data_IF_007857859554
#
_entry.id   IF_007857859554
#
_cell.length_a   1.000
_cell.length_b   1.000
_cell.length_c   1.000
_cell.angle_alpha   90.00
_cell.angle_beta   90.00
_cell.angle_gamma   90.00
#
_symmetry.space_group_name_H-M   'P 1'
#
loop_
_entity.id
_entity.type
_entity.pdbx_description
1 polymer ?
#
# COMPACT_ATOMS: atom_id res chain seq x y z
N UNK A 1 13.89 -33.27 43.92
CA UNK A 1 14.74 -32.82 43.55
C UNK A 1 14.61 -31.82 42.73
N UNK A 2 14.11 -31.78 41.78
CA UNK A 2 13.44 -31.41 40.36
C UNK A 2 13.53 -29.70 40.57
N UNK A 3 13.06 -28.64 41.50
CA UNK A 3 12.97 -27.48 42.12
C UNK A 3 14.11 -26.97 42.06
N UNK A 4 14.77 -27.83 42.33
CA UNK A 4 16.45 -27.34 42.57
C UNK A 4 17.39 -27.31 41.22
N UNK A 5 16.81 -27.67 40.69
CA UNK A 5 17.57 -27.88 39.24
C UNK A 5 16.66 -26.74 38.30
N UNK A 6 15.29 -26.17 38.41
CA UNK A 6 15.30 -25.63 37.41
C UNK A 6 15.74 -24.03 37.78
N UNK A 7 15.86 -23.41 39.34
CA UNK A 7 15.99 -22.57 40.32
C UNK A 7 17.31 -21.96 39.26
N UNK A 8 18.15 -23.13 39.28
CA UNK A 8 19.92 -23.50 38.68
C UNK A 8 20.18 -23.09 37.18
N UNK A 9 19.20 -23.39 36.45
CA UNK A 9 18.81 -23.29 34.92
C UNK A 9 18.81 -21.69 34.90
N UNK A 10 17.69 -21.45 35.74
CA UNK A 10 16.96 -20.03 35.76
C UNK A 10 17.85 -18.61 36.00
N UNK A 11 18.83 -19.21 36.69
CA UNK A 11 19.95 -18.08 37.13
C UNK A 11 21.02 -18.08 35.96
N UNK A 12 21.36 -19.36 35.72
CA UNK A 12 22.03 -19.43 34.10
C UNK A 12 21.56 -18.57 32.92
N UNK A 13 20.69 -18.63 32.71
CA UNK A 13 19.42 -17.82 31.59
C UNK A 13 19.86 -16.34 31.92
N UNK A 14 19.19 -15.90 33.35
CA UNK A 14 19.21 -14.44 33.10
C UNK A 14 20.91 -13.71 33.11
N UNK A 15 21.64 -14.95 33.78
CA UNK A 15 23.15 -14.25 33.50
C UNK A 15 23.55 -14.30 32.44
N UNK A 16 23.55 -15.23 31.00
CA UNK A 16 23.60 -15.07 29.65
C UNK A 16 22.89 -14.11 29.00
N UNK A 17 21.69 -13.45 29.53
CA UNK A 17 20.72 -12.61 28.99
C UNK A 17 21.72 -11.10 29.52
N UNK A 18 22.28 -10.85 30.53
CA UNK A 18 23.03 -9.71 31.03
C UNK A 18 24.16 -9.62 30.67
N UNK A 19 24.57 -10.52 29.73
CA UNK A 19 25.94 -10.83 29.07
C UNK A 19 25.58 -10.45 28.05
N UNK A 20 24.55 -10.11 27.27
CA UNK A 20 24.16 -10.47 26.17
C UNK A 20 24.43 -9.33 26.11
N UNK A 21 23.28 -8.43 26.42
CA UNK A 21 23.19 -6.99 26.84
C UNK A 21 24.11 -6.22 27.26
N UNK A 22 24.83 -6.74 27.30
CA UNK A 22 26.35 -5.81 28.03
C UNK A 22 26.99 -5.61 26.61
N UNK A 23 27.19 -6.64 25.80
CA UNK A 23 27.76 -6.92 24.38
C UNK A 23 27.28 -5.87 23.05
N UNK A 24 25.93 -6.17 23.79
CA UNK A 24 25.08 -5.29 22.44
C UNK A 24 25.10 -3.71 22.95
N UNK A 25 25.22 -3.29 24.22
CA UNK A 25 25.40 -1.79 24.61
C UNK A 25 26.85 -1.35 23.75
N UNK A 26 28.13 -2.86 24.31
CA UNK A 26 29.45 -2.20 23.90
C UNK A 26 29.59 -2.15 22.00
N UNK A 27 28.74 -2.83 21.35
CA UNK A 27 28.54 -2.94 20.11
C UNK A 27 28.04 -1.58 19.26
N UNK A 28 26.72 -1.28 20.03
CA UNK A 28 26.44 0.15 20.15
C UNK A 28 27.08 1.53 20.51
N UNK A 29 28.05 1.54 21.27
CA UNK A 29 29.29 2.45 21.33
C UNK A 29 30.13 2.59 20.42
N UNK A 30 30.15 1.19 19.96
CA UNK A 30 31.68 0.97 18.96
C UNK A 30 31.28 1.55 17.41
N UNK A 31 29.63 1.21 17.09
CA UNK A 31 29.12 1.89 16.07
C UNK A 31 29.07 3.61 16.03
N UNK A 32 28.96 4.00 17.12
CA UNK A 32 28.54 5.28 17.27
C UNK A 32 29.89 6.21 17.28
N UNK A 33 31.18 5.51 18.14
CA UNK A 33 32.60 5.83 18.00
C UNK A 33 32.83 6.32 15.91
N UNK A 34 32.44 4.82 15.65
CA UNK A 34 33.00 4.51 14.38
C UNK A 34 32.17 5.67 13.17
N UNK A 35 31.10 5.63 13.48
CA UNK A 35 29.95 7.10 12.75
C UNK A 35 30.50 8.38 13.19
N UNK A 36 31.34 8.86 14.47
CA UNK A 36 31.78 10.20 14.66
C UNK A 36 32.87 9.86 13.82
N UNK A 37 33.54 8.79 13.89
CA UNK A 37 35.40 8.83 13.04
C UNK A 37 34.78 9.39 11.89
N UNK A 38 33.85 8.74 11.23
CA UNK A 38 33.81 8.89 9.22
C UNK A 38 33.36 10.33 9.34
N UNK A 39 32.27 10.91 9.96
CA UNK A 39 32.29 12.20 10.30
C UNK A 39 33.44 13.22 10.38
N UNK A 40 34.48 13.13 11.29
CA UNK A 40 35.30 13.60 11.00
C UNK A 40 36.47 13.41 10.12
N UNK A 41 36.75 12.09 9.66
CA UNK A 41 37.92 12.00 8.61
C UNK A 41 37.55 12.45 6.92
N UNK A 42 36.19 12.62 6.95
CA UNK A 42 35.80 13.52 5.75
C UNK A 42 35.84 15.14 6.15
N UNK A 43 36.69 15.59 5.74
CA UNK A 43 36.22 17.09 5.70
C UNK A 43 35.22 17.58 5.27
N UNK A 44 34.10 18.75 5.88
CA UNK A 44 32.99 18.86 5.68
C UNK A 44 32.63 19.93 4.68
N UNK A 45 32.37 19.13 3.35
CA UNK A 45 32.60 20.02 1.86
C UNK A 45 31.34 21.17 2.48
N UNK A 46 32.14 22.40 2.33
CA UNK A 46 30.96 23.47 2.36
C UNK A 46 30.69 23.39 1.18
N UNK A 47 29.70 22.71 1.05
CA UNK A 47 28.35 23.35 0.05
C UNK A 47 27.93 24.52 0.73
N UNK A 48 27.75 25.54 -0.31
CA UNK A 48 26.93 26.74 -0.55
C UNK A 48 25.77 26.30 0.58
N UNK A 49 25.16 26.88 1.58
CA UNK A 49 24.50 26.75 2.69
C UNK A 49 22.67 26.57 1.32
N UNK A 50 22.51 27.24 0.65
CA UNK A 50 21.51 26.93 -0.26
C UNK A 50 21.73 25.79 -1.24
N UNK A 51 23.01 25.73 -1.56
CA UNK A 51 22.63 24.08 -2.25
C UNK A 51 22.92 22.78 -1.35
N UNK A 52 23.27 23.16 -0.39
CA UNK A 52 23.02 22.35 0.23
C UNK A 52 21.89 22.16 1.71
N UNK A 53 20.33 22.99 1.38
CA UNK A 53 19.29 23.21 1.63
C UNK A 53 18.57 22.69 0.08
N UNK A 54 19.38 23.20 -0.86
CA UNK A 54 18.60 22.86 -2.00
C UNK A 54 18.92 20.82 -2.26
N UNK A 55 19.92 20.42 -2.38
CA UNK A 55 20.20 19.18 -2.49
C UNK A 55 19.79 18.29 -1.47
N UNK A 56 19.64 18.51 0.14
CA UNK A 56 18.93 18.13 0.94
C UNK A 56 17.32 18.46 0.41
N UNK A 57 17.13 19.02 0.39
CA UNK A 57 15.33 19.10 -0.54
C UNK A 57 15.24 18.22 -1.62
N UNK A 58 16.02 18.36 -2.35
CA UNK A 58 16.37 17.29 -3.63
C UNK A 58 16.06 16.01 -3.34
N UNK A 59 17.08 15.80 -2.12
CA UNK A 59 17.27 14.34 -1.58
C UNK A 59 16.46 14.08 -0.57
N UNK A 60 15.49 14.79 0.13
CA UNK A 60 14.56 15.07 0.87
C UNK A 60 12.79 14.72 0.05
N UNK A 61 12.95 15.40 -1.31
CA UNK A 61 12.17 15.50 -2.54
C UNK A 61 12.42 14.57 -2.84
N UNK A 62 11.94 13.05 -2.77
CA UNK A 62 11.74 11.94 -3.50
C UNK A 62 11.13 11.74 -4.51
N UNK A 63 11.74 11.21 -5.74
CA UNK A 63 11.35 11.21 -6.57
C UNK A 63 9.14 11.04 -6.17
N UNK A 64 8.63 11.76 -7.15
CA UNK A 64 7.26 11.64 -6.59
C UNK A 64 6.96 11.31 -8.27
N UNK A 65 6.61 9.46 -8.01
CA UNK A 65 5.74 8.61 -9.26
C UNK A 65 4.68 8.82 -9.48
N UNK A 66 3.90 9.09 -8.47
CA UNK A 66 2.27 9.91 -8.49
C UNK A 66 1.82 11.09 -7.81
N UNK A 67 2.22 12.46 -8.76
CA UNK A 67 2.33 13.22 -8.37
C UNK A 67 0.32 13.81 -8.41
N UNK A 68 0.30 14.66 -7.42
CA UNK A 68 -0.87 15.49 -7.33
C UNK A 68 -2.28 14.69 -5.87
N UNK A 69 -1.55 13.46 -5.96
CA UNK A 69 -2.11 12.45 -4.63
C UNK A 69 -1.66 12.75 -3.29
N UNK A 70 -2.31 12.02 -2.54
CA UNK A 70 -2.20 13.02 -1.04
C UNK A 70 -2.41 11.40 0.17
N UNK A 71 -2.45 10.49 -0.48
CA UNK A 71 -2.40 9.01 -0.14
C UNK A 71 -0.92 8.71 0.07
N UNK A 72 -0.24 8.56 -0.66
CA UNK A 72 0.93 7.59 -0.66
C UNK A 72 2.42 8.78 0.01
N UNK A 73 3.11 8.00 0.91
CA UNK A 73 4.16 8.22 1.18
C UNK A 73 5.27 7.59 0.39
N UNK A 74 6.72 8.21 0.13
CA UNK A 74 7.42 7.45 -0.83
C UNK A 74 7.58 6.41 -0.54
N UNK A 75 7.95 5.76 0.51
CA UNK A 75 7.75 4.30 1.03
C UNK A 75 6.50 3.60 -0.39
N UNK A 76 5.45 4.16 -0.29
CA UNK A 76 4.15 3.39 -0.79
C UNK A 76 4.19 3.88 -2.02
N UNK A 77 4.77 4.50 -3.09
CA UNK A 77 5.23 4.71 -3.94
C UNK A 77 5.81 3.63 -4.31
N UNK A 78 7.18 3.60 -4.14
CA UNK A 78 8.16 2.96 -4.67
C UNK A 78 7.64 1.47 -4.20
N UNK A 79 6.85 0.69 -3.85
CA UNK A 79 6.27 -0.15 -3.29
C UNK A 79 5.03 -0.69 -4.62
N UNK A 80 4.63 0.07 -4.81
CA UNK A 80 3.83 -0.12 -5.70
C UNK A 80 4.15 -0.06 -6.97
N UNK A 81 5.17 0.54 -7.43
CA UNK A 81 6.02 0.29 -8.53
C UNK A 81 6.87 -0.72 -8.76
N UNK A 82 7.22 -1.23 -7.42
CA UNK A 82 7.70 -2.99 -7.32
C UNK A 82 6.24 -3.71 -7.91
N UNK A 83 5.03 -3.96 -7.02
CA UNK A 83 4.33 -4.43 -7.44
C UNK A 83 3.65 -4.82 -8.58
N UNK A 84 3.97 -3.49 -9.84
CA UNK A 84 3.81 -3.26 -10.90
C UNK A 84 4.62 -3.75 -12.01
N UNK A 85 5.59 -4.04 -11.57
CA UNK A 85 7.32 -4.55 -12.37
C UNK A 85 8.34 -3.62 -12.70
N UNK A 86 8.07 -1.88 -12.40
CA UNK A 86 8.76 -1.05 -12.87
C UNK A 86 8.60 0.29 -12.07
N UNK A 87 10.17 0.10 -10.95
CA UNK A 87 10.84 0.68 -9.97
C UNK A 87 10.33 2.43 -10.66
N UNK A 88 10.72 2.73 -11.86
CA UNK A 88 10.49 4.22 -11.86
C UNK A 88 9.40 4.62 -12.71
N UNK A 89 8.30 4.04 -12.85
CA UNK A 89 7.13 4.20 -13.61
C UNK A 89 6.45 5.32 -13.19
N UNK A 90 5.56 6.37 -13.87
CA UNK A 90 5.22 7.46 -13.34
C UNK A 90 3.69 7.23 -13.49
N UNK A 91 3.01 7.59 -12.94
CA UNK A 91 1.63 7.67 -12.73
C UNK A 91 0.93 9.10 -12.65
N UNK A 92 -0.52 9.43 -13.13
CA UNK A 92 -1.18 10.38 -13.24
C UNK A 92 -2.24 10.59 -12.91
N UNK A 93 -2.60 11.53 -11.49
CA UNK A 93 -3.96 11.12 -11.03
C UNK A 93 -5.23 11.37 -12.28
N UNK A 94 -6.01 10.75 -12.29
CA UNK A 94 -7.61 10.70 -13.46
C UNK A 94 -8.21 11.20 -11.86
N UNK A 95 -8.46 10.88 -10.86
CA UNK A 95 -10.20 10.76 -10.31
C UNK A 95 -9.29 11.00 -8.91
N UNK A 96 -9.71 11.67 -7.96
CA UNK A 96 -9.61 12.38 -6.53
C UNK A 96 -11.15 12.08 -6.09
N UNK A 97 -11.71 11.10 -5.34
CA UNK A 97 -12.81 11.23 -4.68
C UNK A 97 -13.27 12.53 -3.97
N UNK A 98 -12.62 12.75 -3.14
CA UNK A 98 -12.66 14.30 -2.45
C UNK A 98 -12.56 15.78 -3.21
N UNK A 99 -12.14 15.43 -4.81
CA UNK A 99 -12.40 16.66 -5.64
C UNK A 99 -13.19 16.22 -6.82
N UNK A 100 -13.34 15.30 -7.05
CA UNK A 100 -14.10 14.91 -7.89
C UNK A 100 -15.93 14.36 -7.50
N UNK A 101 -15.97 13.99 -6.43
CA UNK A 101 -17.66 13.73 -5.75
C UNK A 101 -17.11 12.18 -5.72
N UNK A 102 -17.73 11.36 -4.64
CA UNK A 102 -17.95 9.80 -4.40
C UNK A 102 -19.30 9.22 -5.10
N UNK A 103 -19.96 9.72 -6.70
CA UNK A 103 -20.54 8.62 -7.07
C UNK A 103 -20.29 8.28 -7.68
N UNK A 104 -20.75 6.98 -8.11
CA UNK A 104 -20.36 6.13 -9.26
C UNK A 104 -20.21 6.84 -10.49
N UNK A 105 -21.06 7.83 -10.67
CA UNK A 105 -21.00 8.39 -12.08
C UNK A 105 -19.91 9.14 -12.37
N UNK A 106 -19.49 10.11 -11.21
CA UNK A 106 -18.06 11.12 -10.96
C UNK A 106 -16.78 10.00 -11.26
N UNK A 107 -16.64 8.69 -10.89
CA UNK A 107 -15.64 7.83 -10.76
C UNK A 107 -15.90 7.60 -12.40
N UNK A 108 -16.83 7.35 -13.44
CA UNK A 108 -16.65 6.92 -14.72
C UNK A 108 -16.40 7.78 -15.36
N UNK A 109 -17.24 9.19 -14.63
CA UNK A 109 -16.89 10.44 -15.96
C UNK A 109 -14.72 10.45 -15.83
N UNK A 110 -14.44 10.36 -15.15
CA UNK A 110 -12.77 10.19 -14.87
C UNK A 110 -11.76 9.40 -15.21
N UNK A 111 -12.73 7.99 -15.07
CA UNK A 111 -11.62 6.78 -15.16
C UNK A 111 -12.31 6.06 -16.54
N UNK A 112 -13.32 6.10 -16.99
CA UNK A 112 -13.89 5.41 -18.15
C UNK A 112 -13.01 5.42 -19.31
N UNK A 113 -12.46 4.49 -19.89
CA UNK A 113 -11.68 3.76 -21.04
C UNK A 113 -10.26 4.74 -20.99
N UNK A 114 -9.88 4.87 -19.84
CA UNK A 114 -8.31 5.27 -19.72
C UNK A 114 -7.35 4.56 -19.68
N UNK A 115 -7.14 3.28 -19.71
CA UNK A 115 -6.48 1.89 -20.15
C UNK A 115 -6.11 1.49 -18.17
N UNK A 116 -4.81 1.05 -18.34
CA UNK A 116 -4.46 0.58 -17.21
C UNK A 116 -4.45 1.54 -16.03
N UNK A 117 -5.20 1.10 -14.91
CA UNK A 117 -5.16 1.85 -13.77
C UNK A 117 -4.65 1.25 -12.61
N UNK A 118 -4.18 2.42 -11.49
CA UNK A 118 -4.13 1.55 -10.28
C UNK A 118 -5.02 2.59 -9.45
N UNK A 119 -5.84 1.90 -8.41
CA UNK A 119 -6.74 2.25 -7.96
C UNK A 119 -6.07 2.43 -5.98
N UNK A 120 -6.64 3.70 -5.39
CA UNK A 120 -6.05 3.22 -3.97
C UNK A 120 -7.62 3.85 -3.27
N UNK A 121 -7.74 3.75 -1.97
CA UNK A 121 -8.77 3.41 -1.44
C UNK A 121 -8.26 3.85 0.16
N UNK A 122 -9.00 4.54 0.90
CA UNK A 122 -8.18 4.84 2.27
C UNK A 122 -10.07 4.72 3.05
N UNK A 123 -9.96 3.63 3.89
CA UNK A 123 -11.12 3.90 4.47
C UNK A 123 -11.12 4.26 5.65
N UNK A 124 -12.45 4.28 6.36
CA UNK A 124 -12.41 5.55 7.44
C UNK A 124 -12.08 4.70 8.55
N UNK A 125 -11.89 3.62 8.77
CA UNK A 125 -11.08 2.89 9.83
C UNK A 125 -9.28 2.81 9.55
N UNK A 126 -8.76 3.59 9.01
CA UNK A 126 -7.41 3.80 8.64
C UNK A 126 -6.47 2.74 7.51
N UNK A 127 -7.45 2.64 7.05
CA UNK A 127 -7.09 1.24 6.25
C UNK A 127 -6.70 1.72 4.46
N UNK A 128 -5.01 1.58 4.13
CA UNK A 128 -4.90 1.84 2.87
C UNK A 128 -4.75 0.62 1.69
N UNK A 129 -4.86 0.29 0.75
CA UNK A 129 -5.34 -0.91 0.12
C UNK A 129 -5.94 -0.62 -1.49
N UNK A 130 -6.23 -1.10 -2.22
CA UNK A 130 -6.80 -1.33 -3.71
C UNK A 130 -6.76 -2.66 -4.56
N UNK A 131 -6.25 -2.18 -5.77
CA UNK A 131 -6.10 -2.99 -6.91
C UNK A 131 -5.99 -2.15 -8.09
N UNK A 132 -4.77 -3.15 -9.00
CA UNK A 132 -4.72 -2.63 -10.37
C UNK A 132 -5.07 -3.89 -11.14
N UNK A 133 -5.45 -2.55 -12.20
CA UNK A 133 -6.42 -3.25 -14.03
C UNK A 133 -5.30 -3.02 -14.87
N UNK A 134 -4.84 -3.57 -16.15
CA UNK A 134 -4.41 -3.83 -17.39
C UNK A 134 -5.24 -2.97 -18.13
N UNK A 135 -6.53 -3.20 -18.22
CA UNK A 135 -7.77 -2.54 -18.94
C UNK A 135 -8.08 -1.84 -18.65
N UNK A 136 -9.66 -1.54 -18.96
CA UNK A 136 -10.37 -0.68 -19.44
C UNK A 136 -11.34 -0.40 -18.06
N UNK A 137 -11.79 0.24 -17.48
CA UNK A 137 -13.17 0.42 -17.45
C UNK A 137 -14.27 0.64 -18.39
N UNK A 138 -14.90 0.10 -18.02
CA UNK A 138 -15.93 0.76 -19.01
C UNK A 138 -17.80 0.46 -18.27
N UNK A 139 -18.72 1.64 -17.96
CA UNK A 139 -19.87 1.90 -17.48
C UNK A 139 -20.83 0.92 -18.18
N UNK A 140 -21.93 0.28 -17.12
CA UNK A 140 -22.53 -0.66 -17.80
C UNK A 140 -23.70 -0.44 -17.15
N UNK A 141 -25.28 -0.74 -18.06
CA UNK A 141 -26.63 -0.67 -16.77
C UNK A 141 -26.08 -2.06 -15.95
N UNK A 142 -26.06 -2.63 -16.12
CA UNK A 142 -26.25 -4.28 -15.51
C UNK A 142 -24.34 -4.76 -15.31
N UNK A 143 -24.20 -5.45 -14.30
CA UNK A 143 -23.04 -6.42 -13.99
C UNK A 143 -22.38 -6.79 -15.61
N UNK A 144 -21.42 -6.18 -15.29
CA UNK A 144 -20.08 -6.60 -16.50
C UNK A 144 -19.20 -7.07 -15.85
N UNK A 145 -18.67 -8.53 -16.35
CA UNK A 145 -17.41 -8.72 -15.67
C UNK A 145 -16.12 -8.68 -16.82
N UNK A 146 -14.96 -8.56 -16.48
CA UNK A 146 -13.73 -8.82 -17.89
C UNK A 146 -12.95 -9.48 -17.21
N UNK A 147 -11.86 -10.04 -18.05
CA UNK A 147 -10.96 -10.88 -18.43
C UNK A 147 -9.82 -9.87 -18.35
N UNK A 148 -9.12 -10.15 -16.89
CA UNK A 148 -7.47 -9.53 -17.23
C UNK A 148 -6.78 -10.46 -16.09
N UNK A 149 -5.76 -11.08 -16.71
CA UNK A 149 -4.64 -11.99 -16.05
C UNK A 149 -3.67 -11.25 -15.52
N UNK A 150 -2.78 -9.77 -15.96
CA UNK A 150 -2.54 -8.90 -14.96
C UNK A 150 -2.90 -8.30 -14.12
N UNK A 151 -4.24 -8.05 -13.61
CA UNK A 151 -5.13 -7.61 -12.58
C UNK A 151 -4.29 -8.23 -11.28
N UNK A 152 -3.98 -7.56 -10.17
CA UNK A 152 -4.15 -7.41 -8.31
C UNK A 152 -4.46 -6.49 -7.92
N UNK A 153 -4.68 -7.09 -6.87
CA UNK A 153 -5.09 -6.59 -5.28
C UNK A 153 -3.87 -6.26 -4.51
N UNK A 154 -3.83 -5.35 -3.66
CA UNK A 154 -2.70 -4.63 -2.99
C UNK A 154 -3.57 -4.29 -1.68
N UNK A 155 -2.59 -4.52 -0.43
CA UNK A 155 -2.55 -3.30 1.00
C UNK A 155 -1.24 -2.81 0.98
N UNK A 156 -1.55 -1.65 1.52
CA UNK A 156 -0.29 -1.26 1.74
C UNK A 156 -0.34 -0.94 3.74
N UNK A 157 -1.59 -0.51 3.82
CA UNK A 157 -1.87 -0.93 5.59
C UNK A 157 -2.96 -1.13 5.63
N UNK A 158 -3.04 -2.74 6.65
CA UNK A 158 -3.82 -3.19 7.44
C UNK A 158 -3.96 -3.59 8.52
N UNK A 159 -5.41 -3.82 9.07
CA UNK A 159 -5.60 -4.36 10.32
C UNK A 159 -4.19 -5.06 11.23
N UNK A 160 -3.58 -5.89 10.49
CA UNK A 160 -2.88 -6.63 11.57
C UNK A 160 -1.31 -6.14 11.07
N UNK A 161 -1.25 -5.32 10.17
CA UNK A 161 0.37 -4.89 10.43
C UNK A 161 1.61 -5.90 9.37
N UNK A 162 0.40 -6.17 8.94
CA UNK A 162 1.48 -6.99 7.82
C UNK A 162 2.17 -6.25 6.63
N UNK A 163 3.15 -6.17 6.34
CA UNK A 163 4.05 -5.87 5.34
C UNK A 163 2.96 -5.22 4.40
N UNK A 164 3.37 -4.30 2.97
CA UNK A 164 2.56 -3.85 1.88
C UNK A 164 2.70 -5.30 1.19
N UNK A 165 1.26 -6.05 0.83
CA UNK A 165 1.26 -7.24 0.12
C UNK A 165 0.23 -7.06 -1.15
N UNK A 166 0.65 -7.86 -1.92
CA UNK A 166 0.10 -7.84 -3.32
C UNK A 166 -0.61 -9.25 -3.55
N UNK A 167 -1.64 -9.50 -4.01
CA UNK A 167 -2.71 -10.94 -4.46
C UNK A 167 -3.08 -10.61 -5.72
N UNK A 168 -2.32 -11.83 -6.40
CA UNK A 168 -2.52 -12.21 -7.96
C UNK A 168 -4.06 -12.94 -8.19
N UNK A 169 -4.74 -11.91 -9.33
CA UNK A 169 -6.00 -12.80 -9.93
C UNK A 169 -5.49 -13.86 -10.01
N UNK A 170 -6.60 -14.95 -9.89
CA UNK A 170 -6.27 -16.25 -10.19
C UNK A 170 -6.26 -16.58 -11.25
N UNK A 171 -5.79 -18.19 -11.87
CA UNK A 171 -5.45 -18.43 -13.39
C UNK A 171 -6.29 -18.09 -14.42
N UNK A 172 -7.30 -18.14 -14.13
CA UNK A 172 -8.22 -17.87 -15.25
C UNK A 172 -8.69 -16.55 -15.43
N UNK A 173 -8.59 -15.65 -14.41
CA UNK A 173 -8.73 -14.01 -14.39
C UNK A 173 -10.37 -13.32 -15.10
N UNK A 174 -11.03 -14.38 -14.85
CA UNK A 174 -12.07 -14.04 -15.72
C UNK A 174 -13.11 -12.67 -15.11
N UNK A 175 -13.06 -12.77 -13.89
CA UNK A 175 -13.63 -11.80 -13.19
C UNK A 175 -12.82 -10.71 -12.34
N UNK A 176 -11.76 -10.46 -12.84
CA UNK A 176 -10.66 -9.66 -12.39
C UNK A 176 -11.08 -7.78 -12.10
N UNK A 177 -12.02 -7.62 -12.94
CA UNK A 177 -13.02 -6.08 -12.32
C UNK A 177 -14.26 -6.55 -13.14
N UNK A 178 -14.91 -5.83 -12.11
CA UNK A 178 -16.40 -5.63 -12.69
C UNK A 178 -16.90 -4.38 -12.74
N UNK A 179 -18.00 -4.23 -13.52
CA UNK A 179 -18.55 -2.91 -13.73
C UNK A 179 -19.84 -3.02 -13.55
N UNK A 180 -20.27 -1.76 -13.06
CA UNK A 180 -21.74 -1.19 -12.61
C UNK A 180 -22.08 -0.03 -12.53
N UNK A 181 -22.81 0.97 -13.95
CA UNK A 181 -23.10 2.45 -13.59
C UNK A 181 -23.21 2.83 -12.11
N UNK A 182 -23.80 1.72 -11.13
CA UNK A 182 -24.53 1.72 -9.32
C UNK A 182 -23.13 2.11 -8.65
N UNK A 183 -22.17 1.27 -9.26
CA UNK A 183 -20.50 1.07 -8.66
C UNK A 183 -19.35 1.79 -8.65
N UNK A 184 -18.69 1.94 -7.89
CA UNK A 184 -17.41 2.86 -8.10
C UNK A 184 -16.82 1.30 -8.63
N UNK A 185 -15.06 1.55 -8.16
CA UNK A 185 -13.91 0.40 -8.82
C UNK A 185 -14.46 -0.87 -7.86
N UNK A 186 -15.00 -1.79 -8.75
CA UNK A 186 -14.74 -3.55 -8.05
C UNK A 186 -14.07 -4.13 -9.05
N UNK A 187 -13.51 -4.99 -7.66
CA UNK A 187 -12.23 -5.72 -8.53
C UNK A 187 -12.83 -7.06 -8.02
N UNK A 188 -12.64 -8.47 -8.70
CA UNK A 188 -13.49 -9.52 -8.50
C UNK A 188 -14.80 -9.57 -8.47
N UNK A 189 -14.76 -10.58 -8.23
CA UNK A 189 -16.20 -11.06 -7.58
C UNK A 189 -16.74 -10.18 -5.88
N UNK A 190 -16.80 -8.85 -6.24
CA UNK A 190 -16.38 -8.21 -4.46
C UNK A 190 -15.47 -8.50 -3.91
N UNK A 191 -14.27 -8.55 -4.44
CA UNK A 191 -13.05 -9.01 -3.51
C UNK A 191 -13.11 -7.62 -3.14
N UNK A 192 -13.30 -6.75 -4.10
CA UNK A 192 -13.12 -5.40 -3.16
C UNK A 192 -14.49 -4.94 -4.00
N UNK A 193 -15.48 -4.51 -3.90
CA UNK A 193 -16.32 -3.47 -4.26
C UNK A 193 -16.78 -1.80 -3.53
N UNK A 194 -16.87 -1.27 -4.74
CA UNK A 194 -17.34 0.27 -4.03
C UNK A 194 -18.32 0.75 -4.42
N UNK A 195 -19.57 0.92 -3.08
CA UNK A 195 -20.62 1.46 -3.31
C UNK A 195 -20.59 3.14 -3.69
N UNK A 196 -21.87 3.95 -4.68
CA UNK A 196 -21.74 5.17 -4.91
C UNK A 196 -21.94 5.95 -3.34
N UNK A 197 -21.15 6.83 -3.42
CA UNK A 197 -21.62 7.44 -2.27
C UNK A 197 -20.63 6.99 -0.80
N UNK A 198 -20.02 6.47 -1.25
CA UNK A 198 -19.40 5.81 -0.19
C UNK A 198 -18.74 5.76 1.55
N UNK A 199 -18.88 7.49 1.06
CA UNK A 199 -18.53 8.51 2.00
C UNK A 199 -19.66 8.53 2.90
N UNK A 200 -20.58 8.50 2.60
CA UNK A 200 -22.01 8.52 3.32
C UNK A 200 -22.84 7.20 3.93
N UNK A 201 -22.86 6.02 3.44
CA UNK A 201 -22.74 4.60 3.92
C UNK A 201 -22.01 3.72 3.89
N UNK A 202 -22.11 2.46 4.62
CA UNK A 202 -21.38 1.58 5.13
C UNK A 202 -21.56 0.32 3.60
N UNK A 203 -21.73 0.40 2.24
CA UNK A 203 -22.58 -0.44 1.45
C UNK A 203 -21.18 -1.14 1.15
N UNK A 204 -20.22 -0.30 0.92
CA UNK A 204 -18.68 -1.50 0.09
C UNK A 204 -18.62 -2.25 1.06
N UNK A 205 -18.19 -3.27 -0.09
CA UNK A 205 -17.71 -4.73 0.65
C UNK A 205 -16.57 -5.05 0.59
N UNK A 206 -16.23 -5.87 1.44
CA UNK A 206 -14.69 -6.91 0.90
C UNK A 206 -15.13 -8.59 0.79
N UNK A 207 -15.35 -8.89 -0.18
CA UNK A 207 -15.59 -10.19 -0.20
C UNK A 207 -14.60 -11.17 -0.06
N UNK A 208 -13.21 -10.49 -0.31
CA UNK A 208 -11.66 -11.65 -0.78
C UNK A 208 -11.82 -12.86 0.12
N UNK A 209 -11.23 -13.87 -0.38
CA UNK A 209 -10.52 -14.17 -1.54
C UNK A 209 -11.54 -14.97 -2.67
N UNK A 210 -12.28 -14.19 -3.22
CA UNK A 210 -13.19 -15.00 -4.29
C UNK A 210 -12.37 -15.31 -5.52
N UNK A 211 -12.28 -14.18 -6.50
CA UNK A 211 -11.02 -14.55 -7.41
C UNK A 211 -9.64 -14.14 -7.45
N UNK A 212 -8.90 -13.53 -6.20
CA UNK A 212 -7.87 -13.18 -6.10
C UNK A 212 -6.93 -14.36 -5.08
N UNK A 213 -6.34 -14.34 -5.20
CA UNK A 213 -4.87 -15.60 -4.13
C UNK A 213 -4.94 -14.69 -2.97
N UNK A 214 -5.28 -15.48 -1.69
CA UNK A 214 -4.92 -15.34 -0.66
C UNK A 214 -3.58 -15.95 -0.37
N UNK A 215 -2.85 -15.02 -0.03
CA UNK A 215 -1.19 -15.55 -0.08
C UNK A 215 -0.78 -15.14 1.51
N UNK A 216 -1.90 -14.48 1.89
CA UNK A 216 -1.65 -14.49 4.16
C UNK A 216 -2.74 -15.14 4.97
N UNK A 217 -3.68 -16.07 4.19
CA UNK A 217 -4.37 -17.17 4.59
C UNK A 217 -5.33 -16.08 5.93
N UNK A 218 -5.75 -15.02 5.28
CA UNK A 218 -6.41 -14.01 6.21
C UNK A 218 -7.83 -13.50 5.94
N UNK A 219 -7.74 -13.83 3.97
CA UNK A 219 -8.90 -13.60 3.41
C UNK A 219 -9.76 -12.10 4.23
N UNK A 220 -10.73 -11.74 4.34
CA UNK A 220 -11.07 -10.11 3.80
C UNK A 220 -10.77 -9.59 5.17
N UNK A 221 -10.39 -10.17 6.21
CA UNK A 221 -9.25 -9.41 7.30
C UNK A 221 -8.52 -8.57 6.82
N UNK A 222 -8.05 -8.95 5.76
CA UNK A 222 -6.15 -8.57 5.63
C UNK A 222 -6.64 -6.62 5.10
N UNK A 223 -8.29 -6.56 4.54
CA UNK A 223 -7.76 -5.37 3.99
C UNK A 223 -8.60 -4.01 5.42
N UNK A 224 -9.75 -4.37 5.64
CA UNK A 224 -10.53 -3.64 6.83
C UNK A 224 -11.01 -4.33 7.93
N UNK A 225 -10.85 -5.46 8.12
CA UNK A 225 -11.25 -6.35 9.01
C UNK A 225 -12.26 -6.34 9.13
N UNK A 226 -12.97 -5.83 8.30
CA UNK A 226 -14.43 -5.93 8.19
C UNK A 226 -15.60 -6.31 7.03
N UNK A 227 -16.67 -6.69 7.09
CA UNK A 227 -17.09 -6.95 5.39
C UNK A 227 -17.59 -5.66 4.71
N UNK A 228 -18.32 -4.95 5.27
CA UNK A 228 -18.60 -3.59 5.36
C UNK A 228 -17.84 -2.56 5.58
N UNK A 229 -17.59 -1.70 5.06
CA UNK A 229 -16.50 -0.32 4.95
C UNK A 229 -17.26 0.92 4.50
N UNK A 230 -16.68 1.99 4.92
CA UNK A 230 -17.12 3.67 4.78
C UNK A 230 -15.58 4.31 4.21
N UNK A 231 -15.41 5.04 2.53
CA UNK A 231 -14.38 5.19 2.21
C UNK A 231 -14.47 6.80 2.81
N UNK A 232 -13.17 7.21 3.23
CA UNK A 232 -12.58 8.68 3.02
C UNK A 232 -12.14 9.24 2.27
N UNK A 233 -11.58 8.58 0.92
CA UNK A 233 -10.83 9.18 -0.35
C UNK A 233 -10.29 8.15 -1.14
N UNK A 234 -10.94 8.15 -2.57
CA UNK A 234 -10.43 7.19 -3.50
C UNK A 234 -9.35 7.68 -4.27
N UNK A 235 -8.54 7.31 -4.42
CA UNK A 235 -7.26 7.76 -5.99
C UNK A 235 -7.06 6.67 -6.65
N UNK A 236 -7.44 7.71 -7.94
CA UNK A 236 -6.92 6.81 -8.90
C UNK A 236 -6.20 7.09 -10.52
N UNK A 237 -5.21 6.43 -10.30
CA UNK A 237 -4.13 6.73 -11.09
C UNK A 237 -3.75 5.81 -13.02
N UNK A 238 -3.93 6.89 -13.76
CA UNK A 238 -3.47 6.26 -14.57
C UNK A 238 -1.92 6.09 -15.26
N UNK A 239 -1.64 5.05 -16.39
CA UNK A 239 -0.02 4.96 -16.80
C UNK A 239 -0.01 6.16 -17.41
N UNK A 240 1.27 6.79 -16.92
CA UNK A 240 1.74 8.09 -17.85
C UNK A 240 2.79 7.66 -19.04
N UNK A 241 1.90 7.35 -20.27
CA UNK A 241 3.18 7.35 -21.53
C UNK A 241 4.04 8.08 -21.58
N UNK A 242 5.46 7.52 -22.19
CA UNK A 242 6.54 8.07 -22.19
C UNK A 242 6.09 8.88 -23.40
#
# INVERSE_FOLDING_TARGET
MELRKCKFENNYFEQDIKHLSEKLNQIQIDLNMHKTRIKMTIPPIKLNSQLQISFEKDMRRGKQYFPDGTLLCQEHQNQLNEFYGKRNQMWRLAYKATRDGFASTDFYRCCDRKGATLTLIHSSSGHLFGGYTSINWETHEDWQWSVDKDAFLFTLINPHKILPTKYQINTEGRNAIGCKASMGPTFGSEDICIYSDSNQNTRSTIMFPTDYIDSTGKGRLTFTGSHYFKTVEIEVYVLKQK
#
